data_IF_771705819605
#
_entry.id   IF_771705819605
#
_cell.length_a   1.000
_cell.length_b   1.000
_cell.length_c   1.000
_cell.angle_alpha   90.00
_cell.angle_beta   90.00
_cell.angle_gamma   90.00
#
_symmetry.space_group_name_H-M   'P 1'
#
loop_
_entity.id
_entity.type
_entity.pdbx_description
1 polymer ?
#
# COMPACT_ATOMS: atom_id res chain seq x y z
N UNK A 1 46.26 1.25 12.05
CA UNK A 1 45.33 0.65 13.17
C UNK A 1 44.05 1.53 13.36
N UNK A 2 42.87 0.60 12.87
CA UNK A 2 41.37 0.83 12.57
C UNK A 2 41.65 0.57 14.60
N UNK A 3 40.80 1.76 14.97
CA UNK A 3 39.74 1.16 16.10
C UNK A 3 38.35 1.65 15.43
N UNK A 4 37.49 0.39 15.20
CA UNK A 4 36.33 0.69 14.79
C UNK A 4 35.83 0.15 16.22
N UNK A 5 35.35 1.00 17.16
CA UNK A 5 34.32 0.76 18.13
C UNK A 5 32.53 0.90 17.45
N UNK A 6 32.02 -0.01 17.54
CA UNK A 6 30.72 0.02 17.25
C UNK A 6 29.29 0.81 18.52
N UNK A 7 28.65 1.20 17.97
CA UNK A 7 27.22 0.80 18.35
C UNK A 7 25.99 2.21 17.66
N UNK A 8 24.91 1.64 17.84
CA UNK A 8 23.64 2.28 17.95
C UNK A 8 23.81 3.27 16.51
N UNK A 9 23.24 2.99 15.27
CA UNK A 9 22.30 3.30 14.52
C UNK A 9 21.19 3.44 15.53
N UNK A 10 20.59 3.75 16.22
CA UNK A 10 19.39 4.71 16.56
C UNK A 10 18.97 6.24 15.67
N UNK A 11 18.10 6.21 15.48
CA UNK A 11 17.20 7.88 14.54
C UNK A 11 17.09 7.11 13.75
N UNK A 12 15.51 6.97 13.15
CA UNK A 12 14.34 8.26 13.10
C UNK A 12 13.09 6.91 13.48
N UNK A 13 12.54 7.31 14.37
CA UNK A 13 11.21 7.25 14.78
C UNK A 13 10.55 8.42 15.27
N UNK A 14 10.37 8.93 14.45
CA UNK A 14 9.26 10.39 13.87
C UNK A 14 8.47 9.97 12.90
N UNK A 15 7.48 10.29 12.53
CA UNK A 15 5.68 10.92 12.87
C UNK A 15 4.76 9.77 12.37
N UNK A 16 4.25 9.08 13.37
CA UNK A 16 3.09 8.29 12.82
C UNK A 16 2.09 9.56 12.20
N UNK A 17 1.64 10.02 11.07
CA UNK A 17 0.56 9.88 10.31
C UNK A 17 0.26 8.63 9.72
N UNK A 18 -0.87 8.51 9.94
CA UNK A 18 -1.23 6.83 9.48
C UNK A 18 -2.00 7.87 8.36
N UNK A 19 -1.79 7.30 7.17
CA UNK A 19 -2.61 7.78 5.94
C UNK A 19 -3.72 6.46 5.36
N UNK A 20 -4.71 7.34 5.22
CA UNK A 20 -6.20 6.23 5.59
C UNK A 20 -6.33 6.79 3.37
N UNK A 21 -6.53 5.51 2.97
CA UNK A 21 -7.28 5.00 1.81
C UNK A 21 -7.96 4.40 1.97
N UNK A 22 -9.20 4.69 0.89
CA UNK A 22 -10.47 3.92 0.70
C UNK A 22 -10.73 3.23 -0.03
N UNK A 23 -11.12 1.89 -0.84
CA UNK A 23 -10.82 1.62 -1.87
C UNK A 23 -11.82 0.82 -2.24
N UNK A 24 -12.66 0.65 -2.73
CA UNK A 24 -13.82 -0.27 -3.34
C UNK A 24 -12.86 -1.66 -4.10
N UNK A 25 -12.69 -2.39 -3.59
CA UNK A 25 -12.66 -3.78 -3.48
C UNK A 25 -12.92 -4.92 -3.63
N UNK A 26 -12.76 -5.63 -4.88
CA UNK A 26 -13.55 -7.00 -4.99
C UNK A 26 -12.43 -8.05 -5.13
N UNK A 27 -12.17 -8.76 -3.97
CA UNK A 27 -11.59 -10.12 -3.99
C UNK A 27 -12.29 -11.08 -4.22
N UNK A 28 -11.35 -11.77 -5.04
CA UNK A 28 -12.12 -13.16 -5.68
C UNK A 28 -11.86 -14.55 -5.08
N UNK A 29 -10.70 -14.45 -4.01
CA UNK A 29 -9.65 -15.42 -2.94
C UNK A 29 -10.70 -15.80 -1.49
N UNK A 30 -10.49 -16.90 -1.60
CA UNK A 30 -11.30 -18.32 -0.62
C UNK A 30 -10.52 -18.09 0.97
N UNK A 31 -9.41 -17.59 1.08
CA UNK A 31 -8.93 -17.37 2.21
C UNK A 31 -9.00 -16.79 3.79
N UNK A 32 -9.67 -15.88 3.24
CA UNK A 32 -10.05 -14.51 4.47
C UNK A 32 -11.53 -15.07 4.64
N UNK A 33 -11.38 -15.50 5.95
CA UNK A 33 -12.80 -16.01 6.29
C UNK A 33 -13.36 -14.34 6.35
N UNK A 34 -14.94 -14.79 5.78
CA UNK A 34 -15.60 -13.16 5.54
C UNK A 34 -15.83 -12.66 4.33
N UNK A 35 -15.04 -12.96 3.42
CA UNK A 35 -14.72 -12.41 1.83
C UNK A 35 -15.49 -12.81 1.55
N UNK A 36 -16.96 -12.96 0.41
CA UNK A 36 -17.53 -13.70 -0.26
C UNK A 36 -17.40 -12.96 -1.69
N UNK A 37 -16.95 -14.13 -2.53
CA UNK A 37 -16.08 -14.12 -3.94
C UNK A 37 -17.78 -13.01 -4.29
N UNK A 38 -17.08 -12.15 -5.23
CA UNK A 38 -17.80 -11.44 -6.40
C UNK A 38 -18.79 -10.24 -5.14
N UNK A 39 -18.45 -10.10 -4.11
CA UNK A 39 -19.14 -8.66 -3.23
C UNK A 39 -18.15 -8.07 -3.60
N UNK A 40 -18.57 -6.55 -3.59
CA UNK A 40 -17.87 -5.17 -3.14
C UNK A 40 -17.65 -4.60 -1.91
N UNK A 41 -16.69 -4.79 -1.57
CA UNK A 41 -15.84 -4.34 -0.01
C UNK A 41 -15.57 -3.07 -0.30
N UNK A 42 -15.63 -2.12 0.63
CA UNK A 42 -14.89 -0.97 0.91
C UNK A 42 -13.72 -1.00 2.29
N UNK A 43 -12.91 -1.17 1.31
CA UNK A 43 -11.60 -1.22 2.30
C UNK A 43 -10.59 0.08 2.84
N UNK A 44 -10.32 -0.02 4.02
CA UNK A 44 -9.36 1.76 4.66
C UNK A 44 -7.45 0.61 3.73
N UNK A 45 -6.77 1.23 3.07
CA UNK A 45 -5.41 1.07 2.92
C UNK A 45 -4.89 2.10 4.01
N UNK A 46 -3.70 1.56 4.78
CA UNK A 46 -2.40 2.68 5.49
C UNK A 46 -1.57 2.52 4.13
N UNK A 47 -1.41 3.81 3.79
CA UNK A 47 -0.04 4.18 3.49
C UNK A 47 0.74 4.98 4.62
N UNK A 48 2.42 3.76 4.79
CA UNK A 48 3.33 4.04 5.35
C UNK A 48 3.99 5.31 5.23
N UNK A 49 4.82 5.80 6.23
CA UNK A 49 5.13 7.19 6.45
C UNK A 49 5.77 7.92 5.10
N UNK A 50 5.13 9.02 4.50
CA UNK A 50 5.80 9.89 3.53
C UNK A 50 6.11 10.91 4.49
N UNK A 51 7.54 11.36 3.69
CA UNK A 51 7.92 12.86 3.82
C UNK A 51 8.40 12.95 2.24
N UNK A 52 7.82 13.31 1.17
CA UNK A 52 8.01 13.75 -0.01
C UNK A 52 7.60 15.35 -0.27
N UNK A 53 8.29 15.82 -1.28
CA UNK A 53 7.95 17.21 -1.64
C UNK A 53 8.06 17.15 -3.05
N UNK A 54 6.66 17.43 -3.88
CA UNK A 54 6.92 17.80 -5.25
C UNK A 54 7.02 18.65 -5.90
N UNK A 55 8.18 19.02 -6.49
CA UNK A 55 8.02 20.52 -7.67
C UNK A 55 6.93 20.51 -8.61
N UNK A 56 7.15 21.76 -9.22
CA UNK A 56 6.17 22.19 -10.32
C UNK A 56 6.14 21.41 -11.50
N UNK A 57 5.37 20.89 -11.63
CA UNK A 57 5.22 19.83 -13.06
C UNK A 57 5.32 18.40 -12.31
N UNK A 58 6.08 17.81 -11.48
CA UNK A 58 5.62 16.58 -10.64
C UNK A 58 4.20 16.00 -10.56
N UNK A 59 4.02 14.66 -10.01
CA UNK A 59 3.02 14.31 -9.96
C UNK A 59 3.38 13.03 -8.63
N UNK A 60 2.34 12.88 -7.94
CA UNK A 60 1.93 11.79 -7.48
C UNK A 60 1.33 10.72 -8.12
N UNK A 61 2.23 9.61 -8.28
CA UNK A 61 1.46 8.48 -8.65
C UNK A 61 1.05 7.65 -7.55
N UNK A 62 0.05 6.78 -7.34
CA UNK A 62 -0.77 5.46 -6.62
C UNK A 62 -0.69 4.59 -7.80
N UNK A 63 0.32 3.14 -7.37
CA UNK A 63 -0.34 1.82 -8.46
C UNK A 63 -1.03 1.31 -7.33
N UNK A 64 -1.91 0.47 -7.61
CA UNK A 64 -2.65 -0.38 -7.30
C UNK A 64 -2.60 -1.70 -7.62
N UNK A 65 -2.03 -2.87 -6.74
CA UNK A 65 -1.64 -4.14 -7.46
C UNK A 65 -2.09 -5.02 -6.63
N UNK A 66 -2.47 -6.22 -6.84
CA UNK A 66 -2.70 -7.48 -5.77
C UNK A 66 -1.27 -8.47 -5.95
N UNK A 67 -0.62 -8.17 -6.81
CA UNK A 67 1.17 -8.45 -6.74
C UNK A 67 1.77 -7.56 -6.54
N UNK A 68 3.05 -8.34 -6.21
CA UNK A 68 4.36 -6.96 -6.15
C UNK A 68 4.34 -6.23 -7.41
N UNK A 69 4.51 -4.57 -7.04
CA UNK A 69 4.37 -3.91 -7.92
C UNK A 69 6.20 -3.75 -8.20
N UNK A 70 6.36 -2.96 -9.49
CA UNK A 70 7.59 -2.32 -9.77
C UNK A 70 8.52 -2.30 -8.18
N UNK A 71 9.52 -2.04 -8.00
CA UNK A 71 10.47 -2.31 -6.83
C UNK A 71 10.61 -3.07 -5.85
N UNK A 72 9.90 -4.21 -6.04
CA UNK A 72 9.82 -4.94 -4.79
C UNK A 72 11.27 -5.87 -4.45
N UNK A 73 11.79 -5.54 -5.67
CA UNK A 73 13.50 -6.39 -5.98
C UNK A 73 13.40 -8.02 -5.34
N UNK A 74 14.15 -8.34 -4.37
CA UNK A 74 13.96 -9.40 -3.90
C UNK A 74 13.09 -10.03 -3.30
N UNK A 75 12.12 -8.80 -2.69
CA UNK A 75 10.96 -9.46 -1.81
C UNK A 75 9.89 -9.84 -2.45
N UNK A 76 9.62 -10.57 -3.19
CA UNK A 76 8.48 -11.17 -3.66
C UNK A 76 7.55 -12.25 -2.89
N UNK A 77 6.27 -12.42 -2.31
CA UNK A 77 5.44 -12.98 -2.20
C UNK A 77 4.87 -13.93 -3.67
N UNK A 78 5.45 -14.49 -4.20
CA UNK A 78 5.18 -15.73 -5.14
C UNK A 78 5.22 -16.92 -4.49
N UNK A 79 5.65 -17.61 -3.69
CA UNK A 79 5.98 -19.34 -2.96
C UNK A 79 4.89 -19.65 -2.89
N UNK A 80 4.55 -20.75 -4.12
CA UNK A 80 3.35 -21.72 -4.11
C UNK A 80 3.00 -21.87 -3.33
N UNK A 81 3.56 -22.17 -1.99
CA UNK A 81 3.14 -22.47 -0.41
C UNK A 81 2.14 -21.34 0.32
N UNK A 82 3.09 -20.73 0.06
CA UNK A 82 2.14 -18.98 0.83
C UNK A 82 1.20 -18.96 0.12
N UNK A 83 1.27 -18.52 -1.62
CA UNK A 83 0.14 -18.17 -2.41
C UNK A 83 -0.08 -19.25 -3.25
N UNK A 84 -1.01 -20.68 -3.37
CA UNK A 84 -1.19 -21.27 -3.75
C UNK A 84 -1.94 -20.88 -5.34
N UNK A 85 -1.80 -21.19 -6.78
CA UNK A 85 -2.66 -20.71 -7.60
C UNK A 85 -4.23 -20.77 -7.71
N UNK A 86 -4.20 -22.02 -6.73
CA UNK A 86 -5.65 -22.91 -7.03
C UNK A 86 -6.82 -21.29 -6.15
N UNK A 87 -5.62 -20.80 -5.12
CA UNK A 87 -6.82 -19.64 -4.58
C UNK A 87 -6.00 -17.79 -5.22
N UNK A 88 -5.05 -17.34 -5.54
CA UNK A 88 -4.75 -16.95 -5.49
C UNK A 88 -5.04 -16.34 -7.13
N UNK A 89 -4.88 -17.39 -8.06
CA UNK A 89 -5.13 -16.52 -9.70
C UNK A 89 -6.04 -15.77 -10.61
N UNK A 90 -6.66 -15.39 -9.60
CA UNK A 90 -8.02 -14.49 -9.98
C UNK A 90 -8.21 -13.52 -10.41
N UNK A 91 -9.02 -12.69 -11.11
CA UNK A 91 -9.15 -11.03 -11.09
C UNK A 91 -9.57 -10.24 -9.91
N UNK A 92 -8.68 -9.08 -9.48
CA UNK A 92 -9.16 -7.89 -8.56
C UNK A 92 -9.59 -6.69 -9.30
N UNK A 93 -10.51 -6.35 -9.00
CA UNK A 93 -11.47 -5.59 -9.61
C UNK A 93 -11.41 -3.83 -8.61
N UNK A 94 -10.88 -2.69 -9.11
CA UNK A 94 -11.50 -2.13 -7.90
C UNK A 94 -12.23 -0.72 -9.14
N UNK A 95 -13.96 -0.62 -8.01
CA UNK A 95 -14.74 0.14 -8.80
C UNK A 95 -15.33 1.51 -8.98
N UNK A 96 -14.86 2.09 -9.56
CA UNK A 96 -15.01 3.60 -9.77
C UNK A 96 -16.78 4.15 -10.39
N UNK A 97 -17.62 4.89 -9.53
CA UNK A 97 -18.39 5.16 -10.16
C UNK A 97 -19.38 6.16 -9.05
N UNK A 98 -20.45 6.63 -9.50
CA UNK A 98 -21.30 7.77 -8.06
C UNK A 98 -21.36 6.85 -6.92
N UNK A 99 -21.61 6.00 -7.01
CA UNK A 99 -22.21 4.60 -5.76
C UNK A 99 -20.67 4.09 -5.15
N UNK A 100 -19.60 4.68 -5.65
CA UNK A 100 -18.42 4.21 -4.94
C UNK A 100 -17.28 5.55 -4.50
N UNK A 101 -16.92 5.51 -3.49
CA UNK A 101 -16.51 6.21 -3.19
C UNK A 101 -14.74 6.13 -2.85
N UNK A 102 -13.90 5.78 -3.45
CA UNK A 102 -12.62 6.20 -3.26
C UNK A 102 -11.57 7.19 -2.77
N UNK A 103 -11.20 7.40 -2.51
CA UNK A 103 -10.04 8.83 -2.29
C UNK A 103 -8.79 8.27 -1.01
N UNK A 104 -7.77 9.56 -1.17
CA UNK A 104 -6.75 9.22 -0.61
C UNK A 104 -6.40 10.18 0.74
N UNK A 105 -6.18 9.78 1.99
CA UNK A 105 -6.16 11.15 2.99
C UNK A 105 -4.62 11.76 3.06
N UNK A 106 -4.31 12.59 2.40
CA UNK A 106 -2.60 13.12 2.46
C UNK A 106 -2.27 13.99 3.81
N UNK A 107 -1.51 14.01 4.01
CA UNK A 107 -1.26 14.80 5.27
C UNK A 107 -0.14 16.24 4.83
N UNK A 108 -1.25 16.90 3.72
CA UNK A 108 -0.25 18.24 3.34
C UNK A 108 0.46 19.25 4.53
N UNK A 109 1.56 19.28 4.20
CA UNK A 109 1.73 20.69 4.96
C UNK A 109 1.38 21.64 4.24
N UNK A 110 0.69 22.94 5.24
CA UNK A 110 0.49 23.94 4.54
C UNK A 110 2.00 24.38 4.39
N UNK A 111 1.86 25.59 2.96
CA UNK A 111 3.06 26.26 2.87
C UNK A 111 3.08 27.64 3.77
N UNK A 112 3.59 27.90 4.09
CA UNK A 112 4.57 29.34 5.23
C UNK A 112 4.30 30.37 4.19
N UNK A 113 2.98 31.54 4.16
CA UNK A 113 3.39 32.76 3.60
C UNK A 113 4.24 33.02 4.38
#
# INVERSE_FOLDING_TARGET
MAGSQPRLQTWIYSTFSATFHRLAAKCLTREIPGIIPNEVYTVDVELRPTNVVLQKGERLVSDIGASELAGSGLFQHNGPSDRPESVFKGNNHVHFGPNYENWISLPVNPSSD
#
